data_IF_300803364127
#
_entry.id   IF_300803364127
#
_cell.length_a   1.000
_cell.length_b   1.000
_cell.length_c   1.000
_cell.angle_alpha   90.00
_cell.angle_beta   90.00
_cell.angle_gamma   90.00
#
_symmetry.space_group_name_H-M   'P 1'
#
loop_
_entity.id
_entity.type
_entity.pdbx_description
1 polymer ?
#
# COMPACT_ATOMS: atom_id res chain seq x y z
N UNK A 1 -15.85 6.06 32.04
CA UNK A 1 -14.12 6.39 31.88
C UNK A 1 -13.61 7.88 32.10
N UNK A 2 -12.52 8.15 32.67
CA UNK A 2 -11.57 9.41 32.66
C UNK A 2 -10.97 9.59 31.55
N UNK A 3 -10.38 11.29 31.77
CA UNK A 3 -9.68 10.94 30.52
C UNK A 3 -8.33 10.70 30.57
N UNK A 4 -7.74 9.95 29.67
CA UNK A 4 -6.61 8.95 30.18
C UNK A 4 -6.73 7.47 29.64
N UNK A 5 -8.20 7.47 29.98
CA UNK A 5 -8.40 5.55 30.32
C UNK A 5 -8.65 5.15 28.92
N UNK A 6 -7.74 4.13 29.01
CA UNK A 6 -8.40 3.12 27.63
C UNK A 6 -8.87 1.56 28.02
N UNK A 7 -9.76 1.34 27.19
CA UNK A 7 -10.20 0.17 27.20
C UNK A 7 -11.02 -1.00 25.82
N UNK A 8 -9.74 -1.78 25.73
CA UNK A 8 -9.80 -2.67 24.83
C UNK A 8 -11.00 -3.65 24.54
N UNK A 9 -11.97 -3.41 23.63
CA UNK A 9 -13.07 -4.38 23.46
C UNK A 9 -12.74 -5.29 21.77
N UNK A 10 -12.81 -6.66 21.89
CA UNK A 10 -12.57 -7.57 21.27
C UNK A 10 -13.77 -7.88 20.30
N UNK A 11 -13.49 -8.23 18.91
CA UNK A 11 -14.25 -8.18 17.61
C UNK A 11 -15.66 -9.06 18.63
N UNK A 12 -16.69 -8.68 18.57
CA UNK A 12 -18.12 -9.27 18.81
C UNK A 12 -18.53 -8.98 20.44
N UNK A 13 -17.83 -8.36 21.01
CA UNK A 13 -18.40 -7.81 21.95
C UNK A 13 -19.59 -6.61 22.40
N UNK A 14 -20.95 -7.14 22.54
CA UNK A 14 -22.06 -6.27 22.91
C UNK A 14 -21.38 -5.42 23.71
N UNK A 15 -20.93 -3.45 23.99
CA UNK A 15 -21.02 -2.42 24.67
C UNK A 15 -22.40 -1.89 24.43
N UNK A 16 -22.67 -1.34 25.40
CA UNK A 16 -23.26 -0.01 25.91
C UNK A 16 -22.55 1.45 26.51
N UNK A 17 -22.57 2.26 26.33
CA UNK A 17 -22.17 3.94 26.60
C UNK A 17 -23.32 4.67 27.25
N UNK A 18 -23.05 4.85 28.52
CA UNK A 18 -23.33 6.23 28.78
C UNK A 18 -23.09 7.22 29.93
N UNK A 19 -23.20 8.72 29.58
CA UNK A 19 -23.08 9.72 30.26
C UNK A 19 -24.17 9.71 31.47
N UNK A 20 -23.10 10.16 32.81
CA UNK A 20 -23.95 10.88 33.71
C UNK A 20 -24.34 12.28 32.91
N UNK A 21 -24.17 13.12 34.19
CA UNK A 21 -24.94 14.80 33.99
C UNK A 21 -23.54 15.66 33.48
N UNK A 22 -22.51 14.51 32.60
CA UNK A 22 -21.78 15.88 32.30
C UNK A 22 -21.72 14.71 31.19
N UNK A 23 -20.86 15.78 30.25
CA UNK A 23 -20.46 15.28 28.50
C UNK A 23 -18.67 14.66 28.64
N UNK A 24 -18.83 13.58 27.91
CA UNK A 24 -18.09 12.58 27.26
C UNK A 24 -17.47 12.65 26.15
N UNK A 25 -16.56 12.86 25.80
CA UNK A 25 -15.59 12.24 24.23
C UNK A 25 -14.94 11.05 24.41
N UNK A 26 -14.84 10.72 23.75
CA UNK A 26 -13.87 9.47 23.06
C UNK A 26 -13.71 9.02 21.97
N UNK A 27 -12.13 8.69 21.66
CA UNK A 27 -11.85 8.65 20.46
C UNK A 27 -11.52 6.80 20.11
N UNK A 28 -12.52 6.08 19.27
CA UNK A 28 -12.33 4.28 19.29
C UNK A 28 -11.45 4.58 18.17
N UNK A 29 -10.43 3.83 18.47
CA UNK A 29 -9.28 2.99 17.21
C UNK A 29 -9.88 1.42 17.41
N UNK A 30 -10.74 1.41 15.93
CA UNK A 30 -10.85 0.00 15.18
C UNK A 30 -9.63 -0.60 14.63
N UNK A 31 -9.38 -1.65 15.16
CA UNK A 31 -7.99 -3.07 14.28
C UNK A 31 -8.81 -3.53 13.69
N UNK A 32 -8.79 -3.33 12.26
CA UNK A 32 -9.61 -4.83 11.74
C UNK A 32 -8.69 -5.48 11.00
N UNK A 33 -8.81 -6.99 11.33
CA UNK A 33 -7.79 -8.15 11.14
C UNK A 33 -8.71 -8.74 9.69
N UNK A 34 -7.49 -9.06 8.74
CA UNK A 34 -8.14 -9.64 7.74
C UNK A 34 -8.90 -11.27 8.24
N UNK A 35 -9.87 -11.49 7.64
CA UNK A 35 -10.38 -12.47 7.94
C UNK A 35 -10.30 -13.86 6.56
N UNK A 36 -10.60 -14.92 7.29
CA UNK A 36 -9.94 -15.94 6.00
C UNK A 36 -11.74 -15.66 4.81
N UNK A 37 -12.70 -15.29 5.42
CA UNK A 37 -13.62 -14.61 4.70
C UNK A 37 -13.33 -13.54 3.28
N UNK A 38 -12.28 -12.72 3.70
CA UNK A 38 -11.83 -11.38 2.90
C UNK A 38 -10.83 -12.10 2.45
N UNK A 39 -10.01 -13.19 2.68
CA UNK A 39 -9.09 -13.79 1.66
C UNK A 39 -9.68 -15.04 0.33
N UNK A 40 -10.45 -15.38 0.82
CA UNK A 40 -11.43 -15.96 0.12
C UNK A 40 -12.00 -15.22 -1.00
N UNK A 41 -12.54 -13.99 -0.64
CA UNK A 41 -13.51 -13.17 -1.29
C UNK A 41 -12.45 -12.68 -2.26
N UNK A 42 -11.28 -12.15 -1.60
CA UNK A 42 -10.31 -11.34 -2.78
C UNK A 42 -9.65 -12.37 -4.26
N UNK A 43 -10.05 -13.71 -3.75
CA UNK A 43 -8.86 -14.96 -4.39
C UNK A 43 -10.07 -15.06 -5.49
N UNK A 44 -11.41 -15.21 -5.08
CA UNK A 44 -12.44 -15.21 -5.83
C UNK A 44 -12.40 -14.38 -7.11
N UNK A 45 -12.65 -12.66 -6.55
CA UNK A 45 -12.35 -11.76 -7.38
C UNK A 45 -10.98 -11.57 -8.13
N UNK A 46 -10.30 -12.35 -8.06
CA UNK A 46 -9.00 -12.45 -8.38
C UNK A 46 -9.20 -13.10 -9.74
N UNK A 47 -9.47 -14.14 -9.72
CA UNK A 47 -10.03 -15.47 -10.19
C UNK A 47 -11.11 -14.63 -10.94
N UNK A 48 -11.81 -14.33 -11.17
CA UNK A 48 -12.81 -13.17 -11.90
C UNK A 48 -12.41 -13.16 -12.96
N UNK A 49 -11.55 -11.96 -12.55
CA UNK A 49 -10.30 -11.21 -13.49
C UNK A 49 -9.89 -11.88 -14.83
N UNK A 50 -8.96 -12.74 -14.41
CA UNK A 50 -8.18 -13.79 -15.36
C UNK A 50 -8.88 -15.13 -16.07
N UNK A 51 -9.62 -15.42 -15.38
CA UNK A 51 -10.30 -16.87 -15.99
C UNK A 51 -12.32 -17.14 -16.30
N UNK A 52 -12.19 -16.61 -17.38
CA UNK A 52 -13.91 -17.18 -17.27
C UNK A 52 -14.77 -17.90 -16.59
N UNK A 53 -14.07 -19.25 -16.32
CA UNK A 53 -15.08 -19.80 -15.82
C UNK A 53 -15.86 -20.03 -14.38
N UNK A 54 -14.84 -18.66 -13.66
CA UNK A 54 -15.37 -17.99 -12.38
C UNK A 54 -16.43 -16.71 -13.03
N UNK A 55 -16.78 -16.65 -13.74
CA UNK A 55 -17.46 -15.24 -14.49
C UNK A 55 -19.18 -16.04 -15.31
N UNK A 56 -18.68 -17.14 -15.35
CA UNK A 56 -19.61 -18.15 -16.31
C UNK A 56 -21.14 -18.59 -15.22
N UNK A 57 -22.55 -18.21 -15.65
CA UNK A 57 -23.45 -18.48 -14.94
C UNK A 57 -23.39 -20.03 -14.45
N UNK A 58 -24.14 -20.17 -13.19
CA UNK A 58 -24.78 -21.37 -12.71
C UNK A 58 -24.92 -22.45 -13.19
N UNK A 59 -24.95 -23.40 -13.83
CA UNK A 59 -25.79 -24.62 -14.67
C UNK A 59 -26.97 -25.06 -13.46
N UNK A 60 -28.32 -25.45 -14.18
CA UNK A 60 -29.21 -25.80 -13.58
C UNK A 60 -29.02 -26.46 -12.49
N UNK A 61 -28.02 -27.65 -12.70
CA UNK A 61 -28.05 -28.56 -11.94
C UNK A 61 -26.67 -28.67 -10.97
N UNK A 62 -26.40 -27.29 -10.73
CA UNK A 62 -25.39 -26.86 -9.65
C UNK A 62 -23.96 -27.26 -10.04
N UNK A 63 -23.58 -28.45 -11.03
CA UNK A 63 -22.49 -28.96 -11.20
C UNK A 63 -21.22 -27.69 -11.41
N UNK A 64 -19.91 -27.69 -10.80
CA UNK A 64 -19.02 -26.41 -11.61
C UNK A 64 -18.37 -26.89 -12.40
N UNK A 65 -17.58 -25.72 -13.38
CA UNK A 65 -17.01 -26.48 -14.12
C UNK A 65 -15.50 -27.08 -13.51
N UNK A 66 -15.19 -27.96 -14.23
CA UNK A 66 -13.92 -29.11 -14.05
C UNK A 66 -12.67 -28.18 -13.70
N UNK A 67 -12.42 -28.37 -12.32
CA UNK A 67 -11.11 -27.86 -12.36
C UNK A 67 -10.98 -25.97 -11.34
N UNK A 68 -12.64 -25.56 -11.12
CA UNK A 68 -12.47 -24.72 -10.44
C UNK A 68 -12.46 -24.34 -9.36
N UNK A 69 -12.80 -25.49 -8.51
CA UNK A 69 -12.26 -25.50 -6.95
C UNK A 69 -10.80 -25.89 -6.75
N UNK A 70 -9.86 -26.07 -7.44
CA UNK A 70 -8.81 -26.26 -7.21
C UNK A 70 -8.01 -25.14 -8.07
N UNK A 71 -8.28 -24.63 -8.95
CA UNK A 71 -8.05 -23.24 -9.88
C UNK A 71 -7.83 -21.88 -8.25
N UNK A 72 -9.71 -21.90 -7.75
CA UNK A 72 -9.59 -21.39 -6.19
C UNK A 72 -8.73 -21.92 -5.59
N UNK A 73 -8.09 -22.90 -5.30
CA UNK A 73 -7.61 -23.54 -4.22
C UNK A 73 -6.12 -22.68 -4.10
N UNK A 74 -5.59 -23.12 -5.45
CA UNK A 74 -3.70 -22.69 -5.52
C UNK A 74 -4.11 -20.92 -5.49
N UNK A 75 -5.31 -20.20 -5.52
CA UNK A 75 -4.95 -18.67 -5.49
C UNK A 75 -4.85 -18.50 -3.24
N UNK A 76 -5.09 -19.64 -2.91
CA UNK A 76 -5.29 -19.39 -1.12
C UNK A 76 -4.39 -19.93 -1.08
N UNK A 77 -3.09 -20.11 -1.64
CA UNK A 77 -2.07 -20.37 -0.90
C UNK A 77 -1.49 -19.48 0.06
N UNK A 78 -0.18 -20.01 0.64
CA UNK A 78 -0.13 -18.69 1.86
C UNK A 78 0.43 -17.45 1.27
N UNK A 79 1.53 -17.66 0.52
CA UNK A 79 2.01 -16.36 -0.77
C UNK A 79 1.44 -15.47 -0.97
N UNK A 80 0.16 -16.29 -2.14
CA UNK A 80 -0.80 -15.74 -2.67
C UNK A 80 -2.19 -14.69 -1.86
N UNK A 81 -2.51 -15.72 -0.54
CA UNK A 81 -3.16 -14.73 0.29
C UNK A 81 -2.31 -13.35 0.98
N UNK A 82 -1.11 -13.90 1.52
CA UNK A 82 -0.06 -12.29 2.02
C UNK A 82 0.08 -11.51 1.15
N UNK A 83 0.15 -12.06 -0.08
CA UNK A 83 0.30 -10.77 -1.50
C UNK A 83 -1.01 -9.81 -1.36
N UNK A 84 -2.13 -10.49 -1.30
CA UNK A 84 -3.52 -9.97 -1.84
C UNK A 84 -3.73 -8.82 -0.14
N UNK A 85 -3.12 -9.14 1.02
CA UNK A 85 -3.32 -9.01 2.05
C UNK A 85 -2.54 -7.55 2.01
N UNK A 86 -1.19 -7.63 1.42
CA UNK A 86 -0.22 -6.51 1.69
C UNK A 86 -0.85 -4.97 0.94
N UNK A 87 -0.96 -5.68 -0.62
CA UNK A 87 -1.88 -4.82 -1.92
C UNK A 87 -2.35 -4.47 -0.82
N UNK A 88 -3.80 -4.81 -0.47
CA UNK A 88 -5.15 -4.20 -0.19
C UNK A 88 -4.68 -3.14 1.04
N UNK A 89 -4.01 -3.75 1.73
CA UNK A 89 -3.40 -2.40 3.02
C UNK A 89 -2.79 -1.49 2.46
N UNK A 90 -1.75 -1.73 1.80
CA UNK A 90 -1.10 -0.53 0.96
C UNK A 90 -2.34 0.39 0.18
N UNK A 91 -3.18 0.14 -0.32
CA UNK A 91 -4.08 0.57 -1.39
C UNK A 91 -5.39 1.39 -0.73
N UNK A 92 -5.64 0.59 0.50
CA UNK A 92 -7.24 1.77 1.30
C UNK A 92 -6.02 2.40 2.22
N UNK A 93 -5.02 2.85 1.71
CA UNK A 93 -4.42 3.74 3.00
C UNK A 93 -4.19 5.29 2.01
N UNK A 94 -5.22 6.08 3.02
CA UNK A 94 -5.33 7.24 2.25
C UNK A 94 -3.85 8.49 2.63
N UNK A 95 -3.04 9.29 1.58
CA UNK A 95 -1.65 10.20 2.26
C UNK A 95 -2.36 11.18 3.25
N UNK A 96 -1.47 11.62 3.86
CA UNK A 96 -1.53 12.37 5.26
C UNK A 96 -0.16 13.53 4.36
N UNK A 97 -0.72 14.75 3.64
CA UNK A 97 0.32 15.45 3.29
C UNK A 97 0.04 16.96 3.74
N UNK A 98 0.73 17.52 4.46
CA UNK A 98 0.32 18.42 5.01
C UNK A 98 1.89 19.98 4.31
N UNK A 99 2.44 19.10 3.70
CA UNK A 99 3.45 20.05 2.95
C UNK A 99 3.73 19.84 1.55
N UNK A 100 2.35 18.75 0.89
CA UNK A 100 2.16 19.09 -0.57
C UNK A 100 2.67 20.49 -1.59
N UNK A 101 2.43 21.35 -0.86
CA UNK A 101 2.35 22.88 -1.97
C UNK A 101 3.68 23.47 -1.79
N UNK A 102 4.61 22.91 -0.44
CA UNK A 102 6.15 23.15 -0.49
C UNK A 102 6.97 22.33 -1.14
N UNK A 103 6.68 20.96 -1.32
CA UNK A 103 7.09 20.26 -1.94
C UNK A 103 6.83 20.45 -3.48
N UNK A 104 5.78 20.34 -3.75
CA UNK A 104 5.78 20.74 -5.41
C UNK A 104 6.33 22.37 -5.87
N UNK A 105 6.94 23.69 -4.49
CA UNK A 105 7.85 24.68 -5.12
C UNK A 105 9.24 24.32 -5.09
N UNK A 106 9.38 23.50 -4.30
CA UNK A 106 10.91 22.95 -3.83
C UNK A 106 11.40 21.99 -5.26
N UNK A 107 10.48 21.60 -5.92
CA UNK A 107 10.45 20.78 -6.99
C UNK A 107 11.52 21.35 -8.62
N UNK A 108 11.03 22.48 -8.51
CA UNK A 108 11.77 23.39 -9.36
C UNK A 108 12.81 23.64 -8.96
N UNK A 109 13.79 23.32 -7.80
CA UNK A 109 15.13 24.24 -7.58
C UNK A 109 15.88 22.44 -7.36
N UNK A 110 15.82 21.46 -7.34
CA UNK A 110 15.56 19.69 -7.15
C UNK A 110 17.11 19.77 -8.24
N UNK A 111 17.90 19.33 -7.96
CA UNK A 111 19.01 19.01 -8.37
C UNK A 111 19.87 17.76 -7.76
N UNK A 112 21.44 17.28 -8.25
CA UNK A 112 21.76 16.51 -7.66
C UNK A 112 22.34 16.21 -5.99
N UNK A 113 22.86 17.51 -6.25
CA UNK A 113 23.58 17.64 -4.40
C UNK A 113 21.86 18.13 -3.44
N UNK A 114 21.13 17.81 -3.89
CA UNK A 114 19.51 18.15 -3.07
C UNK A 114 19.40 16.98 -2.20
N UNK A 115 19.27 16.91 -0.51
CA UNK A 115 19.22 16.46 0.32
C UNK A 115 17.59 15.55 0.21
N UNK A 116 17.01 14.72 0.11
CA UNK A 116 15.81 13.64 0.44
C UNK A 116 15.80 13.05 1.49
N UNK A 117 14.46 12.86 1.68
CA UNK A 117 14.16 11.90 2.97
C UNK A 117 13.34 10.64 2.20
N UNK A 118 13.20 9.49 2.93
CA UNK A 118 11.87 8.87 2.81
C UNK A 118 10.48 9.12 3.43
N UNK A 119 9.50 9.31 3.49
CA UNK A 119 8.33 9.49 4.02
C UNK A 119 7.99 8.59 5.18
N UNK A 120 8.34 8.34 6.70
CA UNK A 120 8.42 6.95 7.44
C UNK A 120 7.31 6.40 7.76
N UNK A 121 5.99 7.44 7.57
CA UNK A 121 4.74 7.00 7.58
C UNK A 121 4.18 6.47 6.41
N UNK A 122 4.90 6.32 5.35
CA UNK A 122 4.17 5.70 4.13
C UNK A 122 4.79 4.66 3.71
N UNK A 123 3.88 3.66 4.37
CA UNK A 123 3.63 1.75 3.64
C UNK A 123 3.43 1.64 2.29
N UNK A 124 4.80 0.99 1.68
CA UNK A 124 5.01 1.11 0.15
C UNK A 124 5.05 -0.53 -0.17
N UNK A 125 4.67 -1.22 -0.91
CA UNK A 125 5.01 -2.52 -1.80
C UNK A 125 5.37 -2.52 -3.41
N UNK A 126 6.13 -3.10 -3.44
CA UNK A 126 7.38 -3.13 -4.56
C UNK A 126 6.97 -4.76 -5.46
N UNK A 127 6.34 -5.16 -6.35
CA UNK A 127 6.40 -6.27 -7.00
C UNK A 127 7.30 -6.10 -8.57
N UNK A 128 8.13 -6.33 -8.79
CA UNK A 128 9.07 -6.70 -10.27
C UNK A 128 8.76 -8.05 -10.77
N UNK A 129 8.04 -7.86 -11.55
CA UNK A 129 7.91 -9.10 -12.57
C UNK A 129 8.65 -9.13 -13.89
N UNK A 130 8.73 -9.50 -14.78
CA UNK A 130 9.58 -9.23 -16.14
C UNK A 130 9.08 -8.59 -17.37
N UNK A 131 9.56 -7.25 -16.60
CA UNK A 131 9.81 -6.04 -17.69
C UNK A 131 9.18 -4.75 -17.12
N UNK A 132 8.16 -4.73 -15.66
CA UNK A 132 7.53 -4.20 -14.80
C UNK A 132 7.84 -4.34 -13.33
N UNK A 133 8.36 -3.38 -12.83
CA UNK A 133 8.17 -2.77 -11.46
C UNK A 133 6.71 -2.03 -10.79
N UNK A 134 6.01 -2.38 -10.23
CA UNK A 134 4.88 -1.71 -9.86
C UNK A 134 4.72 -1.71 -8.44
N UNK A 135 4.92 -0.01 -7.99
CA UNK A 135 5.57 0.56 -6.99
C UNK A 135 3.92 0.77 -6.29
N UNK A 136 3.22 0.22 -5.19
CA UNK A 136 1.91 0.66 -4.51
C UNK A 136 2.08 1.68 -3.17
N UNK A 137 1.85 2.36 -3.28
CA UNK A 137 1.87 3.67 -1.23
C UNK A 137 0.55 4.47 -1.41
N UNK A 138 -0.01 4.38 -0.08
CA UNK A 138 -0.92 5.63 -0.06
C UNK A 138 -1.97 5.94 -0.88
N UNK A 139 -2.57 4.05 -1.65
CA UNK A 139 -4.04 4.14 -2.51
C UNK A 139 -3.14 4.44 -3.77
N UNK A 140 -2.57 4.65 -4.17
CA UNK A 140 -1.98 4.75 -5.77
C UNK A 140 -0.56 3.52 -6.27
N UNK A 141 -0.94 3.32 -6.95
CA UNK A 141 -0.07 2.12 -7.95
C UNK A 141 0.74 2.83 -9.13
N UNK A 142 2.25 3.28 -9.17
CA UNK A 142 3.08 3.53 -10.20
C UNK A 142 3.76 2.47 -11.29
N UNK A 143 3.47 2.43 -12.47
CA UNK A 143 4.16 1.27 -13.17
C UNK A 143 5.26 1.94 -13.46
N UNK A 144 6.46 1.16 -13.49
CA UNK A 144 7.77 1.82 -13.37
C UNK A 144 8.50 0.55 -14.54
N UNK A 145 9.86 0.93 -15.56
CA UNK A 145 10.26 -0.41 -15.86
C UNK A 145 11.10 -1.16 -14.93
N UNK A 146 11.31 -2.72 -15.36
CA UNK A 146 11.93 -3.61 -14.41
C UNK A 146 13.52 -3.11 -13.82
N UNK A 147 14.09 -2.61 -14.88
CA UNK A 147 15.90 -2.07 -15.15
C UNK A 147 15.79 -1.22 -13.94
N UNK A 148 14.79 0.15 -13.03
CA UNK A 148 15.24 0.28 -12.30
C UNK A 148 14.86 -0.10 -10.54
N UNK A 149 14.55 -1.26 -10.64
CA UNK A 149 14.24 -2.25 -9.64
C UNK A 149 15.34 -1.58 -7.86
N UNK A 150 16.16 -1.48 -8.34
CA UNK A 150 17.59 -1.41 -7.69
C UNK A 150 17.76 -0.12 -6.74
N UNK A 151 16.87 0.86 -8.00
CA UNK A 151 16.91 2.19 -7.39
C UNK A 151 15.37 2.47 -6.34
N UNK A 152 14.29 1.73 -6.85
CA UNK A 152 13.19 2.01 -6.09
C UNK A 152 13.37 1.13 -4.83
N UNK A 153 13.99 -0.34 -4.84
CA UNK A 153 14.71 -1.40 -3.30
C UNK A 153 15.68 -0.28 -2.36
N UNK A 154 16.17 0.40 -2.90
CA UNK A 154 17.23 1.11 -2.14
C UNK A 154 15.94 2.17 -1.27
N UNK A 155 15.65 3.19 -1.98
CA UNK A 155 14.36 3.85 -1.53
C UNK A 155 13.07 3.52 -0.55
N UNK A 156 12.95 2.21 -0.34
CA UNK A 156 12.48 1.58 0.09
C UNK A 156 13.25 1.28 1.65
N UNK A 157 14.22 1.03 1.79
CA UNK A 157 14.83 0.75 2.49
C UNK A 157 15.91 1.63 3.48
N UNK A 158 16.53 2.91 2.98
CA UNK A 158 16.63 3.62 2.91
C UNK A 158 16.10 5.07 4.13
N UNK A 159 16.73 4.51 5.57
CA UNK A 159 16.07 5.44 6.93
C UNK A 159 17.07 6.74 6.80
N UNK A 160 17.79 6.91 6.56
CA UNK A 160 18.68 8.31 6.36
C UNK A 160 18.25 9.16 5.69
N UNK A 161 18.55 10.32 5.63
CA UNK A 161 18.75 11.41 4.05
C UNK A 161 19.65 11.04 3.02
N UNK A 162 19.62 11.05 1.98
CA UNK A 162 20.33 11.02 0.65
C UNK A 162 20.07 11.92 -0.56
N UNK A 163 20.90 11.54 -1.60
CA UNK A 163 20.79 12.45 -2.38
C UNK A 163 20.80 11.82 -3.90
N UNK A 164 20.67 12.46 -4.96
CA UNK A 164 20.35 11.69 -6.11
C UNK A 164 21.90 10.41 -6.63
N UNK A 165 22.94 10.89 -6.26
CA UNK A 165 24.10 10.53 -6.55
C UNK A 165 24.09 8.94 -5.81
N UNK A 166 22.94 9.15 -4.58
CA UNK A 166 23.80 7.95 -3.39
C UNK A 166 22.52 6.87 -4.61
N UNK A 167 21.54 7.27 -5.20
CA UNK A 167 20.68 6.32 -5.87
C UNK A 167 21.80 4.72 -6.98
N UNK A 168 21.55 3.74 -6.31
CA UNK A 168 22.27 2.36 -7.10
C UNK A 168 21.81 2.07 -8.69
N UNK A 169 22.33 1.50 -9.04
CA UNK A 169 21.85 0.99 -10.65
C UNK A 169 22.22 1.81 -11.59
N UNK A 170 21.64 1.62 -12.53
CA UNK A 170 22.11 2.08 -13.84
C UNK A 170 21.54 3.39 -14.30
N UNK A 171 20.72 4.13 -13.84
CA UNK A 171 20.05 5.64 -14.07
C UNK A 171 21.25 6.64 -13.98
N UNK A 172 21.19 7.40 -15.27
CA UNK A 172 22.20 8.83 -15.54
C UNK A 172 21.28 9.72 -14.75
N UNK A 173 22.21 10.72 -14.18
CA UNK A 173 21.82 11.91 -13.54
C UNK A 173 21.19 12.61 -13.79
N UNK A 174 20.06 12.54 -15.00
CA UNK A 174 18.86 12.90 -15.39
C UNK A 174 18.04 12.07 -15.49
N UNK A 175 17.94 10.97 -15.81
CA UNK A 175 17.35 9.29 -15.18
C UNK A 175 16.90 9.63 -13.37
N UNK A 176 17.57 9.72 -13.06
CA UNK A 176 17.75 10.27 -11.54
C UNK A 176 16.94 11.13 -10.88
N UNK A 177 17.61 11.94 -11.28
CA UNK A 177 15.97 13.49 -11.08
C UNK A 177 14.75 13.27 -11.76
N UNK A 178 14.83 12.56 -12.81
CA UNK A 178 12.88 11.94 -13.30
C UNK A 178 12.70 11.41 -12.27
N UNK A 179 13.21 10.24 -12.17
CA UNK A 179 12.64 9.36 -10.71
C UNK A 179 12.62 10.19 -10.02
N UNK A 180 13.11 10.97 -9.12
CA UNK A 180 12.96 11.52 -7.44
C UNK A 180 12.06 12.70 -7.66
N UNK A 181 11.96 13.56 -8.82
CA UNK A 181 10.93 14.82 -9.50
C UNK A 181 9.83 13.94 -8.91
N UNK A 182 8.91 12.51 -10.00
CA UNK A 182 8.38 11.59 -9.71
C UNK A 182 7.69 11.12 -8.35
N UNK A 183 8.55 10.91 -7.43
CA UNK A 183 8.30 10.41 -6.14
C UNK A 183 8.36 11.22 -5.49
N UNK A 184 9.04 12.42 -5.48
CA UNK A 184 8.30 13.42 -4.42
C UNK A 184 7.42 14.06 -4.73
N UNK A 185 6.57 14.33 -6.05
CA UNK A 185 5.50 14.94 -7.09
C UNK A 185 4.08 13.61 -6.01
N UNK A 186 4.67 12.70 -5.92
CA UNK A 186 3.91 11.24 -5.71
C UNK A 186 3.36 11.16 -4.09
N UNK A 187 5.08 11.80 -3.48
CA UNK A 187 4.49 12.03 -2.05
C UNK A 187 5.10 10.47 -1.53
N UNK A 188 6.21 9.79 -2.20
CA UNK A 188 7.00 8.63 -1.42
C UNK A 188 8.30 9.17 -0.72
N UNK A 189 9.05 9.99 -1.46
CA UNK A 189 10.13 10.67 -0.82
C UNK A 189 9.88 12.61 -0.91
N UNK A 190 10.67 13.00 0.00
CA UNK A 190 9.43 14.62 0.37
C UNK A 190 11.44 15.09 0.26
N UNK A 191 11.44 16.07 -0.49
CA UNK A 191 12.65 17.02 0.00
C UNK A 191 13.12 17.71 1.35
N UNK A 192 14.16 17.74 2.05
CA UNK A 192 14.37 17.55 3.20
C UNK A 192 14.13 19.61 3.48
N UNK A 193 13.53 19.82 4.12
CA UNK A 193 13.54 21.53 4.61
C UNK A 193 14.60 21.29 5.59
N UNK A 194 15.28 22.24 5.53
CA UNK A 194 16.45 23.03 6.51
C UNK A 194 15.78 23.11 8.30
#
# INVERSE_FOLDING_TARGET
MRAGDTLYLPRGWLHQAMTSDAASLHLTVGINVATWRDAVRAAVDEAAGEDVAFRRGVREDGAAPDGLFEALAARLSPEAVARRQRRSFVEGRRPIRADAFDQLRALDELDLETELERRDTVIADLEVDDGEARLSFEGRTLHLPARIAAELEYLLRVDEPFTAADLPGRLDDEGRLVLLRRLVREGLVRIRAD
#
